data_IF_653884754968
#
_entry.id   IF_653884754968
#
_cell.length_a   1.000
_cell.length_b   1.000
_cell.length_c   1.000
_cell.angle_alpha   90.00
_cell.angle_beta   90.00
_cell.angle_gamma   90.00
#
_symmetry.space_group_name_H-M   'P 1'
#
loop_
_entity.id
_entity.type
_entity.pdbx_description
1 polymer ?
#
# COMPACT_ATOMS: atom_id res chain seq x y z
N UNK A 1 -21.62 6.36 13.51
CA UNK A 1 -21.16 5.35 13.02
C UNK A 1 -20.71 6.10 11.49
N UNK A 2 -19.81 5.82 11.14
CA UNK A 2 -19.21 5.58 9.62
C UNK A 2 -20.32 4.96 8.41
N UNK A 3 -21.22 5.34 7.37
CA UNK A 3 -22.08 4.45 6.80
C UNK A 3 -21.23 4.23 5.92
N UNK A 4 -20.60 2.84 5.79
CA UNK A 4 -19.97 2.50 4.77
C UNK A 4 -20.74 2.30 3.73
N UNK A 5 -20.44 2.76 2.57
CA UNK A 5 -21.22 2.51 1.36
C UNK A 5 -20.60 0.92 0.32
N UNK A 6 -21.59 -0.14 0.25
CA UNK A 6 -21.33 -0.92 -0.65
C UNK A 6 -21.04 -0.47 -2.12
N UNK A 7 -19.70 -0.64 -2.46
CA UNK A 7 -18.76 -0.88 -3.73
C UNK A 7 -19.86 -1.57 -4.80
N UNK A 8 -19.78 -1.79 -5.96
CA UNK A 8 -20.51 -2.65 -6.48
C UNK A 8 -19.67 -3.09 -7.53
N UNK A 9 -19.06 -4.89 -8.17
CA UNK A 9 -18.03 -5.42 -8.75
C UNK A 9 -17.90 -4.48 -9.51
N UNK A 10 -18.76 -3.87 -10.55
CA UNK A 10 -18.46 -2.85 -11.58
C UNK A 10 -17.81 -1.73 -11.98
N UNK A 11 -18.25 -0.42 -10.49
CA UNK A 11 -17.53 0.46 -9.80
C UNK A 11 -15.89 -0.12 -9.55
N UNK A 12 -15.95 -1.34 -9.09
CA UNK A 12 -14.46 -1.60 -8.96
C UNK A 12 -13.64 -2.15 -10.07
N UNK A 13 -14.28 -2.25 -11.09
CA UNK A 13 -13.31 -2.55 -11.89
C UNK A 13 -13.21 -1.30 -12.88
N UNK A 14 -14.14 -0.09 -12.77
CA UNK A 14 -13.47 1.07 -13.05
C UNK A 14 -12.91 2.29 -11.75
N UNK A 15 -12.35 2.28 -11.10
CA UNK A 15 -11.68 2.40 -10.09
C UNK A 15 -10.61 2.49 -11.26
N UNK A 16 -9.88 3.39 -10.84
CA UNK A 16 -8.24 3.78 -11.51
C UNK A 16 -6.72 3.30 -10.64
N UNK A 17 -7.48 1.85 -10.18
CA UNK A 17 -6.65 1.21 -9.62
C UNK A 17 -6.15 -0.43 -9.90
N UNK A 18 -6.67 -0.93 -11.29
CA UNK A 18 -6.89 -1.71 -11.64
C UNK A 18 -6.06 -2.31 -12.46
N UNK A 19 -4.35 -1.97 -12.36
CA UNK A 19 -2.89 -2.16 -12.28
C UNK A 19 -2.21 -3.12 -11.80
N UNK A 20 -2.17 -4.34 -11.60
CA UNK A 20 -1.05 -5.00 -10.93
C UNK A 20 0.27 -4.12 -11.05
N UNK A 21 0.60 -3.83 -9.67
CA UNK A 21 1.65 -3.11 -9.33
C UNK A 21 2.68 -3.02 -9.79
N UNK A 22 3.43 -2.11 -10.50
CA UNK A 22 4.48 -2.29 -11.57
C UNK A 22 6.17 -2.98 -11.05
N UNK A 23 6.01 -2.31 -9.58
CA UNK A 23 7.00 -3.01 -8.85
C UNK A 23 7.18 -2.82 -7.12
N UNK A 24 7.14 -4.42 -6.90
CA UNK A 24 6.59 -4.67 -5.31
C UNK A 24 7.81 -4.34 -5.13
N UNK A 25 8.36 -3.57 -3.75
CA UNK A 25 9.17 -3.02 -2.47
C UNK A 25 9.13 -4.53 -1.56
N UNK A 26 9.87 -5.24 -1.33
CA UNK A 26 10.26 -5.79 -0.20
C UNK A 26 10.64 -5.54 1.03
N UNK A 27 9.81 -5.41 2.19
CA UNK A 27 10.34 -4.81 3.50
C UNK A 27 10.39 -5.88 4.79
N UNK A 28 11.46 -6.06 5.36
CA UNK A 28 11.75 -6.44 6.78
C UNK A 28 11.17 -5.46 8.04
N UNK A 29 10.00 -5.76 8.31
CA UNK A 29 10.33 -4.65 9.49
C UNK A 29 11.27 -5.14 10.73
N UNK A 30 11.66 -4.35 11.71
CA UNK A 30 12.41 -4.17 12.37
C UNK A 30 11.62 -5.58 13.56
N UNK A 31 10.51 -6.14 13.83
CA UNK A 31 10.24 -7.32 14.52
C UNK A 31 10.11 -8.45 13.45
N UNK A 32 10.90 -8.50 11.93
CA UNK A 32 11.06 -9.99 11.39
C UNK A 32 9.93 -9.81 10.66
N UNK A 33 8.95 -9.41 10.28
CA UNK A 33 7.42 -9.23 9.69
C UNK A 33 8.07 -8.93 8.63
N UNK A 34 7.35 -9.87 7.20
CA UNK A 34 7.67 -9.61 5.87
C UNK A 34 6.62 -8.39 5.37
N UNK A 35 6.73 -7.25 4.71
CA UNK A 35 5.78 -7.14 4.22
C UNK A 35 6.24 -6.41 2.89
N UNK A 36 5.18 -5.72 1.66
CA UNK A 36 5.20 -5.22 0.47
C UNK A 36 4.99 -4.02 -0.03
N UNK A 37 5.80 -3.24 -0.58
CA UNK A 37 5.08 -1.18 -1.15
C UNK A 37 5.01 -1.57 -2.48
N UNK A 38 4.18 -1.36 -3.03
CA UNK A 38 3.85 -0.99 -4.13
C UNK A 38 4.83 0.57 -4.70
N UNK A 39 6.17 0.41 -5.69
CA UNK A 39 6.32 1.39 -5.89
C UNK A 39 5.21 2.62 -6.48
N UNK A 40 4.37 2.17 -7.25
CA UNK A 40 3.21 3.08 -7.82
C UNK A 40 2.56 4.18 -7.22
N UNK A 41 2.52 3.86 -6.29
CA UNK A 41 2.01 4.37 -4.60
C UNK A 41 3.15 5.99 -4.76
N UNK A 42 4.07 5.60 -5.05
CA UNK A 42 5.15 6.45 -4.44
C UNK A 42 5.76 7.91 -5.64
N UNK A 43 5.84 8.87 -5.36
CA UNK A 43 6.55 9.87 -6.24
C UNK A 43 8.03 9.70 -6.51
N UNK A 44 8.50 9.33 -5.28
CA UNK A 44 10.00 9.48 -4.84
C UNK A 44 10.35 8.68 -3.83
N UNK A 45 11.97 8.47 -3.59
CA UNK A 45 12.41 7.75 -2.60
C UNK A 45 12.39 8.00 -1.13
N UNK A 46 11.95 9.24 -1.45
CA UNK A 46 11.47 9.98 0.49
C UNK A 46 10.86 9.43 0.89
N UNK A 47 9.80 9.75 -0.26
CA UNK A 47 7.54 9.13 0.39
C UNK A 47 8.13 7.54 0.51
N UNK A 48 9.37 6.81 -0.19
CA UNK A 48 9.14 5.43 0.11
C UNK A 48 9.79 5.17 1.52
N UNK A 49 10.74 5.69 1.91
CA UNK A 49 11.42 5.72 3.28
C UNK A 49 10.37 6.05 4.48
N UNK A 50 9.63 7.10 4.11
CA UNK A 50 8.95 7.67 4.85
C UNK A 50 7.51 6.62 5.44
N UNK A 51 6.83 5.70 4.10
CA UNK A 51 6.03 5.06 4.17
C UNK A 51 7.05 3.28 5.10
N UNK A 52 8.36 3.33 5.02
CA UNK A 52 8.69 2.02 5.78
C UNK A 52 8.82 2.66 6.85
N UNK A 53 9.37 3.71 7.50
CA UNK A 53 9.38 4.16 8.27
C UNK A 53 7.72 4.25 9.36
N UNK A 54 6.90 4.56 8.77
CA UNK A 54 5.56 4.61 9.26
C UNK A 54 5.00 2.65 9.47
N UNK A 55 4.73 2.09 8.56
CA UNK A 55 4.61 0.54 8.85
C UNK A 55 5.35 0.06 9.40
N UNK A 56 6.64 0.14 9.29
CA UNK A 56 7.84 -0.58 10.74
C UNK A 56 6.43 -0.05 12.16
N UNK A 57 6.87 0.71 12.35
CA UNK A 57 6.11 0.99 13.85
C UNK A 57 4.29 0.67 13.65
N UNK A 58 3.85 0.58 12.20
CA UNK A 58 2.51 0.02 12.47
C UNK A 58 2.27 -2.07 12.43
N UNK A 59 3.56 -2.33 12.65
CA UNK A 59 3.80 -3.78 12.11
C UNK A 59 4.50 -4.13 13.46
N UNK A 60 4.89 -3.47 14.14
CA UNK A 60 6.00 -3.79 15.57
C UNK A 60 4.48 -3.41 16.36
#
# INVERSE_FOLDING_TARGET
MKNFKKISRIMLKNINGNGACSNWISVTASYGVNYYLCSDNYKNKEEVGDAVMYFDKAKC
#
